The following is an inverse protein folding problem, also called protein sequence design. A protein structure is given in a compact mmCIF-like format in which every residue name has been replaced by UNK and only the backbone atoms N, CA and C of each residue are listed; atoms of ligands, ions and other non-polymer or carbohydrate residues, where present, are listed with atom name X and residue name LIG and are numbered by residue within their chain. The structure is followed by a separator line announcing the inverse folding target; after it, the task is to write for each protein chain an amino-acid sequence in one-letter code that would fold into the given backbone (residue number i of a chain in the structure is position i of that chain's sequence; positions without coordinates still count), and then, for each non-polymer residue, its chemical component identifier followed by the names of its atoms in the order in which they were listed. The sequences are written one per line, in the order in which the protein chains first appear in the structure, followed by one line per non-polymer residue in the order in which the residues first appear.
data_IF_728238450831
#
_entry.id   IF_728238450831
#
_cell.length_a   1.000
_cell.length_b   1.000
_cell.length_c   1.000
_cell.angle_alpha   90.00
_cell.angle_beta   90.00
_cell.angle_gamma   90.00
#
_symmetry.space_group_name_H-M   'P 1'
#
loop_
_entity.id
_entity.type
_entity.pdbx_description
1 polymer ?
#
# COMPACT_ATOMS: atom_id res chain seq x y z
N UNK A 1 8.31 10.11 14.67
CA UNK A 1 8.53 8.91 15.24
C UNK A 1 8.03 7.88 14.71
N UNK A 2 8.44 6.32 14.86
CA UNK A 2 8.01 5.51 14.22
C UNK A 2 6.77 4.87 13.88
N UNK A 3 5.43 5.01 14.84
CA UNK A 3 4.66 4.88 14.88
C UNK A 3 4.05 6.00 13.98
N UNK A 4 4.57 7.18 14.28
CA UNK A 4 3.87 8.13 13.27
C UNK A 4 4.02 7.58 11.33
N UNK A 5 4.73 7.02 11.45
CA UNK A 5 5.24 6.90 10.09
C UNK A 5 4.72 5.62 9.25
N UNK A 6 4.53 4.78 10.21
CA UNK A 6 3.67 3.50 10.19
C UNK A 6 2.46 3.77 9.85
N UNK A 7 1.55 4.70 10.58
CA UNK A 7 0.01 5.44 10.49
C UNK A 7 0.18 5.83 9.04
N UNK A 8 1.14 6.54 8.65
CA UNK A 8 0.89 7.30 7.17
C UNK A 8 0.95 6.52 6.11
N UNK A 9 2.01 5.39 6.17
CA UNK A 9 1.91 4.18 5.31
C UNK A 9 0.61 3.16 4.92
N UNK A 10 0.07 3.31 6.23
CA UNK A 10 -1.11 2.21 6.40
C UNK A 10 -2.45 3.11 5.98
N UNK A 11 -2.39 4.69 5.90
CA UNK A 11 -3.65 5.24 5.16
C UNK A 11 -3.13 5.17 3.81
N UNK A 12 -1.57 5.23 3.55
CA UNK A 12 -1.76 5.36 2.08
C UNK A 12 -1.98 3.81 1.47
N UNK A 13 -1.74 2.84 2.02
CA UNK A 13 -2.27 1.29 1.64
C UNK A 13 -3.66 1.72 1.31
N UNK A 14 -4.86 2.04 2.51
CA UNK A 14 -5.94 2.41 2.35
C UNK A 14 -6.04 3.07 0.71
N UNK A 15 -5.57 4.33 0.64
CA UNK A 15 -6.00 5.09 -0.40
C UNK A 15 -5.81 4.33 -1.53
N UNK A 16 -4.46 3.43 -1.47
CA UNK A 16 -4.24 3.14 -2.96
C UNK A 16 -5.00 2.07 -3.18
N UNK A 17 -6.02 1.48 -2.32
CA UNK A 17 -6.94 0.15 -2.81
C UNK A 17 -8.12 1.01 -2.90
N UNK A 18 -8.61 2.10 -1.94
CA UNK A 18 -9.49 2.64 -2.70
C UNK A 18 -9.51 3.37 -4.29
N UNK A 19 -8.30 3.84 -4.75
CA UNK A 19 -7.95 4.22 -6.12
C UNK A 19 -8.18 3.11 -6.95
N UNK A 20 -7.95 1.68 -6.59
CA UNK A 20 -8.02 0.22 -7.25
C UNK A 20 -9.19 -0.03 -7.52
N UNK A 21 -10.24 0.37 -6.17
CA UNK A 21 -11.77 0.13 -6.63
C UNK A 21 -11.96 1.47 -7.64
N UNK A 22 -11.97 2.68 -6.85
CA UNK A 22 -12.75 3.33 -8.27
C UNK A 22 -12.23 3.23 -9.50
N UNK A 23 -10.74 2.73 -9.78
CA UNK A 23 -10.17 2.77 -11.16
C UNK A 23 -11.02 1.51 -11.52
N UNK A 24 -11.44 0.50 -11.17
CA UNK A 24 -12.13 -0.75 -11.48
C UNK A 24 -13.76 0.20 -11.92
N UNK A 25 -14.21 0.69 -11.20
CA UNK A 25 -15.56 1.41 -11.72
C UNK A 25 -15.37 1.66 -12.91
N UNK A 26 -14.55 2.70 -12.70
CA UNK A 26 -14.76 3.72 -14.14
C UNK A 26 -14.30 2.96 -15.57
N UNK A 27 -13.58 2.16 -15.04
CA UNK A 27 -13.48 1.23 -16.37
C UNK A 27 -14.51 0.52 -16.81
N UNK A 28 -15.40 -0.15 -15.68
CA UNK A 28 -16.65 -1.00 -15.93
C UNK A 28 -17.91 -0.25 -16.48
N UNK A 29 -17.60 0.88 -16.47
CA UNK A 29 -18.65 1.99 -16.63
C UNK A 29 -17.98 2.35 -18.02
N UNK A 30 -16.68 1.74 -18.65
CA UNK A 30 -16.90 2.60 -20.18
C UNK A 30 -16.08 3.90 -19.96
N UNK A 31 -15.96 4.76 -18.42
CA UNK A 31 -15.12 6.19 -18.70
C UNK A 31 -13.90 5.96 -19.20
N UNK A 32 -12.74 4.52 -19.06
CA UNK A 32 -11.63 4.94 -19.21
C UNK A 32 -11.15 3.43 -20.41
N UNK A 33 -10.31 3.43 -20.86
CA UNK A 33 -10.26 2.42 -21.88
C UNK A 33 -9.38 1.13 -21.45
N UNK A 34 -9.48 0.25 -21.75
CA UNK A 34 -8.89 -0.53 -21.25
C UNK A 34 -7.48 -0.95 -21.12
N UNK A 35 -6.65 -0.28 -21.59
CA UNK A 35 -5.25 -0.13 -22.02
C UNK A 35 -4.54 1.17 -21.09
N UNK A 36 -5.35 2.00 -20.49
CA UNK A 36 -5.46 3.19 -19.55
C UNK A 36 -5.01 2.05 -18.45
N UNK A 37 -6.16 1.36 -18.16
CA UNK A 37 -7.21 0.74 -17.08
C UNK A 37 -5.90 -0.29 -16.50
N UNK A 38 -5.53 -1.43 -17.49
CA UNK A 38 -4.36 -1.83 -17.13
C UNK A 38 -3.06 -0.86 -16.35
N UNK A 39 -2.78 -0.20 -17.39
CA UNK A 39 -1.62 0.74 -17.05
C UNK A 39 -1.60 1.10 -15.87
N UNK A 40 -2.70 1.62 -15.41
CA UNK A 40 -2.97 2.58 -13.87
C UNK A 40 -2.90 1.60 -12.96
N UNK A 41 -3.66 0.13 -13.11
CA UNK A 41 -3.93 -0.66 -12.20
C UNK A 41 -2.43 -1.27 -12.28
N UNK A 42 -1.81 -1.10 -12.85
CA UNK A 42 0.37 -2.04 -12.41
C UNK A 42 0.74 -1.07 -11.99
N UNK A 43 0.49 -0.03 -12.19
CA UNK A 43 1.30 1.37 -11.24
C UNK A 43 0.09 1.25 -9.75
N UNK A 44 -0.84 1.15 -9.51
CA UNK A 44 -1.42 0.86 -8.35
C UNK A 44 -0.52 -0.71 -7.40
N UNK A 45 -0.60 -1.54 -8.26
CA UNK A 45 -0.40 -2.91 -7.62
C UNK A 45 1.35 -2.60 -7.53
N UNK A 46 2.25 -1.89 -8.17
CA UNK A 46 3.30 -1.94 -7.74
C UNK A 46 3.85 -1.03 -6.35
N UNK A 47 2.97 -0.22 -6.41
CA UNK A 47 2.82 1.08 -5.45
C UNK A 47 2.34 0.47 -4.15
N UNK A 48 1.29 -0.50 -4.13
CA UNK A 48 1.04 -1.21 -3.11
C UNK A 48 1.64 -2.40 -2.53
N UNK A 49 2.34 -2.58 -3.12
CA UNK A 49 3.59 -3.98 -2.48
C UNK A 49 4.64 -2.85 -2.23
N UNK A 50 5.14 -1.58 -2.30
CA UNK A 50 6.28 -1.11 -1.79
C UNK A 50 5.79 -0.68 -0.44
N UNK A 51 4.62 0.12 -0.59
CA UNK A 51 3.80 0.28 0.74
C UNK A 51 3.52 -0.99 1.89
N UNK A 52 3.49 -1.96 1.65
CA UNK A 52 3.50 -2.69 2.33
C UNK A 52 4.72 -3.42 2.96
N UNK A 53 5.51 -3.55 1.52
CA UNK A 53 7.24 -3.90 2.18
C UNK A 53 7.62 -2.41 3.02
N UNK A 54 7.27 -1.47 2.93
CA UNK A 54 8.25 -0.48 3.59
C UNK A 54 7.33 -0.51 5.13
N UNK A 55 6.06 -0.93 4.92
CA UNK A 55 5.25 -1.22 6.69
C UNK A 55 6.20 -1.84 7.41
N UNK A 56 6.14 -3.32 6.60
CA UNK A 56 6.71 -4.57 7.54
C UNK A 56 8.30 -3.69 7.72
N UNK A 57 9.21 -3.18 6.84
CA UNK A 57 10.58 -2.58 7.57
C UNK A 57 10.20 -2.09 8.44
N UNK A 58 9.71 -1.08 8.68
CA UNK A 58 9.30 0.21 9.63
C UNK A 58 9.12 -0.55 10.93
N UNK A 59 7.47 -1.69 10.51
CA UNK A 59 7.49 -2.42 12.11
C UNK A 59 8.74 -3.51 12.56
N UNK A 60 9.44 -4.13 11.74
CA UNK A 60 10.22 -4.71 12.04
C UNK A 60 11.68 -4.39 12.66
N UNK A 61 11.24 -2.97 12.50
CA UNK A 61 12.62 -2.00 12.91
C UNK A 61 12.25 -1.47 14.27
N UNK A 62 11.19 -1.16 14.44
CA UNK A 62 10.45 -0.78 15.58
C UNK A 62 10.50 -1.54 16.71
N UNK A 63 12.11 -1.15 17.73
CA UNK A 63 11.80 -2.35 19.13
C UNK A 63 10.60 -2.46 19.90
N UNK A 64 9.78 -1.68 19.70
CA UNK A 64 8.56 -1.56 20.68
C UNK A 64 7.77 -2.62 19.91
N UNK A 65 8.01 -3.02 18.43
CA UNK A 65 7.19 -3.85 18.02
C UNK A 65 7.52 -5.11 18.26
N UNK A 66 8.25 -5.23 18.85
CA UNK A 66 8.90 -6.51 18.26
C UNK A 66 9.25 -7.15 18.64
N UNK A 67 9.32 -6.66 18.85
CA UNK A 67 9.67 -7.07 19.59
C UNK A 67 9.83 -7.88 19.09
N UNK A 68 10.44 -7.78 18.88
CA UNK A 68 10.57 -8.36 19.38
C UNK A 68 11.11 -8.81 19.17
N UNK A 69 11.17 -9.18 19.00
CA UNK A 69 11.01 -9.59 18.90
C UNK A 69 11.82 -9.99 18.55
N UNK A 70 11.70 -10.02 18.45
CA UNK A 70 12.29 -10.37 18.04
C UNK A 70 12.60 -10.93 17.72
N UNK A 71 12.66 -10.86 18.12
CA UNK A 71 13.47 -10.67 17.97
C UNK A 71 14.24 -10.99 17.02
N UNK A 72 13.88 -11.31 17.16
CA UNK A 72 14.18 -11.41 17.32
C UNK A 72 14.59 -11.74 16.91
N UNK A 73 15.09 -12.59 17.35
CA UNK A 73 15.04 -11.96 17.40
C UNK A 73 15.40 -12.24 17.04
#
# INVERSE_FOLDING_TARGET
SGTEKIELISKSIIQNDLAKFFLTIMWECKIIEDKKYIRISTILVESGKMLFGWREYMQNKNPLGQKSSGEKA
#
